data_IF_299397873204
#
_entry.id   IF_299397873204
#
_cell.length_a   1.000
_cell.length_b   1.000
_cell.length_c   1.000
_cell.angle_alpha   90.00
_cell.angle_beta   90.00
_cell.angle_gamma   90.00
#
_symmetry.space_group_name_H-M   'P 1'
#
loop_
_entity.id
_entity.type
_entity.pdbx_description
1 polymer ?
#
# COMPACT_ATOMS: atom_id res chain seq x y z
N UNK A 1 -26.78 2.04 9.88
CA UNK A 1 -25.51 1.77 9.43
C UNK A 1 -25.46 1.60 8.05
N UNK A 2 -26.34 0.25 7.66
CA UNK A 2 -26.31 -0.43 6.61
C UNK A 2 -26.76 0.19 5.46
N UNK A 3 -28.45 1.09 5.82
CA UNK A 3 -29.00 1.74 4.81
C UNK A 3 -28.08 3.18 4.48
N UNK A 4 -27.04 4.35 5.28
CA UNK A 4 -26.80 4.85 5.31
C UNK A 4 -25.02 4.65 4.24
N UNK A 5 -24.37 3.12 4.28
CA UNK A 5 -23.61 2.72 3.43
C UNK A 5 -24.54 2.37 1.97
N UNK A 6 -25.65 2.05 1.99
CA UNK A 6 -26.51 1.05 0.88
C UNK A 6 -27.02 2.35 -0.10
N UNK A 7 -27.35 3.69 0.36
CA UNK A 7 -27.69 5.20 0.04
C UNK A 7 -26.18 5.78 -0.45
N UNK A 8 -25.20 5.37 0.05
CA UNK A 8 -23.60 5.66 -0.17
C UNK A 8 -23.12 4.23 -0.87
N UNK A 9 -23.87 3.12 -1.47
CA UNK A 9 -22.84 1.94 -1.94
C UNK A 9 -23.04 2.41 -3.33
N UNK A 10 -22.92 3.03 -4.21
CA UNK A 10 -23.19 4.11 -5.60
C UNK A 10 -22.08 4.94 -5.38
N UNK A 11 -21.59 5.21 -4.37
CA UNK A 11 -20.10 5.98 -3.82
C UNK A 11 -19.23 5.21 -2.68
N UNK A 12 -19.78 3.98 -2.40
CA UNK A 12 -18.61 3.47 -1.68
C UNK A 12 -17.70 2.32 -2.93
N UNK A 13 -17.88 2.25 -3.66
CA UNK A 13 -17.49 1.91 -4.55
C UNK A 13 -16.10 2.89 -4.94
N UNK A 14 -16.22 3.82 -4.64
CA UNK A 14 -15.19 5.09 -4.93
C UNK A 14 -14.57 5.58 -3.54
N UNK A 15 -14.72 4.89 -2.52
CA UNK A 15 -14.40 5.16 -1.03
C UNK A 15 -12.87 4.71 -1.71
N UNK A 16 -11.10 5.08 -0.80
CA UNK A 16 -10.31 4.43 -0.89
C UNK A 16 -9.90 3.89 -0.04
N UNK A 17 -8.79 2.71 0.21
CA UNK A 17 -8.73 2.19 1.62
C UNK A 17 -8.12 3.65 2.41
N UNK A 18 -8.68 3.57 3.21
CA UNK A 18 -8.04 4.68 4.53
C UNK A 18 -6.96 3.88 5.54
N UNK A 19 -5.50 4.36 4.95
CA UNK A 19 -4.33 4.14 5.64
C UNK A 19 -3.50 5.64 5.84
N UNK A 20 -3.31 5.84 7.47
CA UNK A 20 -2.57 6.93 7.91
C UNK A 20 -1.03 6.27 7.43
N UNK A 21 -0.39 7.10 6.61
CA UNK A 21 1.25 6.67 6.81
C UNK A 21 1.71 8.22 7.42
N UNK A 22 1.83 7.87 8.85
CA UNK A 22 3.05 8.74 9.59
C UNK A 22 4.42 8.17 9.19
N UNK A 23 4.98 8.45 8.41
CA UNK A 23 6.58 8.40 8.62
C UNK A 23 7.02 9.22 10.03
N UNK A 24 7.31 8.64 10.91
CA UNK A 24 8.21 9.16 11.97
C UNK A 24 9.20 7.99 12.54
N UNK A 25 10.63 8.49 12.91
CA UNK A 25 11.62 7.10 13.27
C UNK A 25 11.35 7.41 14.56
N UNK A 26 11.73 6.11 14.70
CA UNK A 26 11.74 5.04 16.18
C UNK A 26 10.19 4.85 16.72
N UNK A 27 10.06 3.58 16.57
CA UNK A 27 9.46 2.60 17.21
C UNK A 27 10.19 0.96 17.33
N UNK A 28 10.22 0.85 18.81
CA UNK A 28 10.20 -0.48 19.15
C UNK A 28 10.29 -1.85 18.32
N UNK A 29 11.31 -2.32 18.89
CA UNK A 29 11.69 -3.89 18.38
C UNK A 29 10.70 -5.01 18.03
N UNK A 30 11.32 -5.30 16.96
CA UNK A 30 9.95 -6.23 16.13
C UNK A 30 10.74 -7.57 16.04
N UNK A 31 10.35 -9.27 16.52
CA UNK A 31 10.88 -10.29 15.87
C UNK A 31 9.68 -10.77 15.86
N UNK A 32 8.87 -11.92 14.56
CA UNK A 32 10.00 -12.51 14.07
C UNK A 32 9.46 -12.82 12.37
N UNK A 33 10.55 -13.20 11.91
CA UNK A 33 10.11 -13.83 10.15
C UNK A 33 9.80 -12.61 9.46
N UNK A 34 10.35 -12.32 8.45
CA UNK A 34 10.07 -11.95 7.02
C UNK A 34 9.62 -12.90 6.45
N UNK A 35 7.85 -13.50 6.52
CA UNK A 35 7.32 -13.48 5.50
C UNK A 35 7.19 -12.78 4.62
N UNK A 36 8.46 -12.41 3.14
CA UNK A 36 8.01 -12.03 2.29
C UNK A 36 6.62 -11.94 1.27
N UNK A 37 6.19 -11.49 0.83
CA UNK A 37 5.12 -12.02 -0.21
C UNK A 37 3.93 -11.12 0.27
N UNK A 38 2.84 -10.35 -0.32
CA UNK A 38 1.45 -10.44 0.26
C UNK A 38 0.24 -11.67 -0.13
N UNK A 39 1.37 -12.46 -0.38
CA UNK A 39 0.46 -13.96 -0.56
C UNK A 39 -0.71 -14.34 -0.07
N UNK A 40 -1.53 -15.07 -0.90
CA UNK A 40 -2.46 -15.38 0.14
C UNK A 40 -2.09 -16.93 1.09
N UNK A 41 -2.73 -16.67 2.74
CA UNK A 41 -1.98 -17.71 3.47
C UNK A 41 -3.31 -19.05 2.67
N UNK A 42 -2.81 -20.07 2.64
CA UNK A 42 -3.32 -21.45 1.64
C UNK A 42 -4.08 -21.76 3.03
N UNK A 43 -3.41 -21.70 4.47
CA UNK A 43 -4.26 -23.05 5.08
C UNK A 43 -5.38 -22.02 5.96
N UNK A 44 -6.71 -22.13 5.67
CA UNK A 44 -7.83 -21.69 6.11
C UNK A 44 -7.95 -21.11 7.16
N UNK A 45 -7.74 -21.92 8.67
CA UNK A 45 -7.52 -21.47 10.27
C UNK A 45 -6.51 -20.67 10.09
N UNK A 46 -5.24 -21.13 9.81
CA UNK A 46 -4.17 -20.11 10.04
C UNK A 46 -4.64 -18.54 9.22
N UNK A 47 -5.28 -18.70 8.25
CA UNK A 47 -5.48 -17.46 7.67
C UNK A 47 -6.75 -16.75 8.71
N UNK A 48 -7.74 -17.30 9.08
CA UNK A 48 -8.58 -16.55 9.90
C UNK A 48 -8.13 -16.40 11.44
N UNK A 49 -7.16 -16.81 11.64
CA UNK A 49 -6.58 -16.27 12.91
C UNK A 49 -5.36 -15.06 12.43
N UNK A 50 -4.61 -15.06 11.61
CA UNK A 50 -3.89 -13.78 11.09
C UNK A 50 -4.75 -12.63 10.95
N UNK A 51 -6.04 -13.14 9.97
CA UNK A 51 -6.89 -11.78 9.78
C UNK A 51 -7.65 -11.21 11.33
N UNK A 52 -7.80 -11.94 12.33
CA UNK A 52 -8.70 -11.34 13.49
C UNK A 52 -7.06 -11.17 14.59
N UNK A 53 -5.69 -11.16 14.05
CA UNK A 53 -5.15 -10.92 14.94
C UNK A 53 -4.47 -9.38 14.72
N UNK A 54 -4.64 -9.67 12.96
CA UNK A 54 -4.32 -8.01 12.36
C UNK A 54 -5.06 -7.15 12.61
N UNK A 55 -6.28 -7.29 12.23
CA UNK A 55 -7.62 -6.45 12.80
C UNK A 55 -7.48 -6.11 14.22
N UNK A 56 -7.49 -6.97 15.42
CA UNK A 56 -7.34 -6.33 16.20
C UNK A 56 -6.06 -5.49 16.74
N UNK A 57 -5.09 -5.85 15.85
CA UNK A 57 -3.48 -5.02 15.74
C UNK A 57 -3.97 -3.10 15.21
N UNK A 58 -4.70 -3.24 14.06
CA UNK A 58 -4.94 -2.44 13.88
C UNK A 58 -5.61 -1.29 14.15
N UNK A 59 -6.89 -1.75 14.90
CA UNK A 59 -7.28 -1.21 15.91
C UNK A 59 -6.96 -0.58 17.35
N UNK A 60 -5.89 -1.42 17.72
CA UNK A 60 -5.24 -0.60 18.95
C UNK A 60 -4.39 0.20 18.35
N UNK A 61 -3.76 -0.02 16.82
CA UNK A 61 -2.86 1.14 16.72
C UNK A 61 -3.63 2.32 16.28
N UNK A 62 -4.87 2.53 15.68
CA UNK A 62 -5.80 3.60 15.35
C UNK A 62 -6.05 3.82 16.56
N UNK A 63 -6.29 2.99 17.73
CA UNK A 63 -6.86 4.06 19.21
C UNK A 63 -5.42 4.86 19.64
N UNK A 64 -4.29 4.26 19.34
CA UNK A 64 -3.10 4.77 20.07
C UNK A 64 -2.57 6.30 19.06
N UNK A 65 -2.75 5.76 17.89
CA UNK A 65 -2.49 7.60 17.04
C UNK A 65 -3.35 8.42 17.38
N UNK A 66 -4.92 8.18 17.70
CA UNK A 66 -5.92 9.03 17.72
C UNK A 66 -5.35 9.81 19.16
N UNK A 67 -5.49 9.01 20.40
CA UNK A 67 -4.98 9.76 21.66
C UNK A 67 -3.88 10.45 21.64
N UNK A 68 -2.42 9.59 20.92
CA UNK A 68 -1.07 10.24 20.71
C UNK A 68 -0.67 11.70 19.84
N UNK A 69 -1.29 11.48 18.59
CA UNK A 69 -1.29 12.46 18.01
C UNK A 69 -2.90 13.46 17.63
N UNK A 70 -3.97 13.20 18.55
CA UNK A 70 -4.98 14.43 18.59
C UNK A 70 -5.62 14.04 17.44
N UNK A 71 -5.34 13.08 16.54
CA UNK A 71 -6.32 12.97 14.59
C UNK A 71 -7.40 12.08 15.05
N UNK A 72 -8.41 12.98 14.04
CA UNK A 72 -9.88 11.93 14.16
C UNK A 72 -9.34 10.83 13.16
N UNK A 73 -9.69 9.86 13.36
CA UNK A 73 -9.68 8.54 12.27
C UNK A 73 -11.03 7.77 12.85
N UNK A 74 -11.40 6.80 11.99
CA UNK A 74 -12.22 6.17 11.53
C UNK A 74 -11.82 4.44 10.99
N UNK A 75 -11.94 3.71 10.79
CA UNK A 75 -12.22 2.28 10.12
C UNK A 75 -12.96 0.93 10.19
N UNK A 76 -13.28 1.05 8.23
CA UNK A 76 -14.70 -0.16 7.97
C UNK A 76 -13.99 -0.82 7.57
N UNK A 77 -14.20 -2.28 8.08
CA UNK A 77 -13.48 -3.55 7.52
C UNK A 77 -14.66 -4.44 7.14
N UNK A 78 -14.46 -4.53 5.69
CA UNK A 78 -15.08 -5.66 5.13
C UNK A 78 -14.41 -7.40 5.49
N UNK A 79 -14.99 -7.95 6.04
CA UNK A 79 -13.88 -9.22 6.28
C UNK A 79 -14.80 -10.39 5.64
N UNK A 80 -14.20 -11.61 5.34
CA UNK A 80 -14.67 -12.53 4.23
C UNK A 80 -15.29 -13.58 5.67
N UNK A 81 -15.37 -13.15 6.69
CA UNK A 81 -15.26 -14.31 8.36
C UNK A 81 -16.73 -13.88 9.00
N UNK A 82 -17.02 -12.63 8.84
CA UNK A 82 -18.42 -12.13 9.44
C UNK A 82 -19.15 -11.72 7.95
N UNK A 83 -20.48 -11.37 8.39
CA UNK A 83 -21.47 -10.73 7.50
C UNK A 83 -21.23 -9.62 7.88
N UNK A 84 -21.30 -8.21 7.16
CA UNK A 84 -21.66 -6.87 7.47
C UNK A 84 -20.22 -6.23 7.64
N UNK A 85 -20.09 -5.17 7.75
CA UNK A 85 -18.79 -4.19 8.10
C UNK A 85 -18.59 -4.23 9.74
N UNK A 86 -17.26 -4.52 9.77
CA UNK A 86 -16.89 -4.26 11.45
C UNK A 86 -16.10 -2.34 11.25
N UNK A 87 -16.70 -2.17 12.11
CA UNK A 87 -16.46 -0.48 12.39
C UNK A 87 -15.97 0.24 13.73
N UNK A 88 -14.89 0.86 13.93
CA UNK A 88 -14.11 1.53 14.75
C UNK A 88 -14.39 3.02 14.47
N UNK A 89 -14.62 4.34 15.59
CA UNK A 89 -14.58 3.62 17.24
C UNK A 89 -16.06 3.12 17.60
N UNK A 90 -17.31 3.68 16.61
CA UNK A 90 -18.46 3.19 16.67
C UNK A 90 -18.94 3.86 15.40
N UNK A 91 -20.58 3.47 15.51
CA UNK A 91 -21.10 3.94 14.31
C UNK A 91 -21.54 5.54 14.02
N UNK A 92 -21.69 6.08 15.36
CA UNK A 92 -21.67 7.72 15.78
C UNK A 92 -20.60 8.20 14.84
N UNK A 93 -19.08 7.76 15.89
CA UNK A 93 -18.16 8.49 15.40
C UNK A 93 -17.22 7.94 13.74
N UNK A 94 -17.83 7.05 13.07
CA UNK A 94 -17.21 6.61 11.94
C UNK A 94 -17.94 8.37 11.24
N UNK A 95 -19.64 8.32 11.37
CA UNK A 95 -20.55 9.19 10.29
C UNK A 95 -19.74 10.40 10.55
N UNK A 96 -19.07 10.69 12.15
CA UNK A 96 -18.65 11.88 12.34
C UNK A 96 -17.15 12.19 11.45
N UNK A 97 -16.29 11.42 11.10
CA UNK A 97 -15.30 11.65 10.74
C UNK A 97 -15.64 11.68 9.02
N UNK A 98 -16.61 10.90 8.59
CA UNK A 98 -17.16 10.21 7.14
C UNK A 98 -17.70 11.63 6.69
N UNK A 99 -18.41 12.20 7.73
CA UNK A 99 -18.98 13.74 7.07
C UNK A 99 -17.99 15.03 7.16
N UNK A 100 -17.01 15.08 8.30
CA UNK A 100 -16.17 15.74 8.19
C UNK A 100 -15.09 15.56 6.77
N UNK A 101 -15.02 14.44 6.78
CA UNK A 101 -14.43 14.31 5.39
C UNK A 101 -14.93 14.41 4.22
N UNK A 102 -15.98 14.42 4.16
CA UNK A 102 -16.64 14.67 2.57
C UNK A 102 -17.23 16.26 2.44
N UNK A 103 -16.45 17.05 3.83
CA UNK A 103 -16.80 18.61 3.63
C UNK A 103 -15.95 18.88 3.33
N UNK A 104 -14.59 18.56 3.06
CA UNK A 104 -13.35 19.03 2.81
C UNK A 104 -12.86 18.79 0.84
N UNK A 105 -12.16 19.74 0.85
CA UNK A 105 -12.15 19.87 -0.76
C UNK A 105 -11.61 18.49 -1.30
N UNK A 106 -11.67 18.28 -2.67
CA UNK A 106 -11.06 17.26 -3.45
C UNK A 106 -10.08 17.31 -3.18
N UNK A 107 -9.05 18.56 -3.11
CA UNK A 107 -7.51 18.63 -3.11
C UNK A 107 -7.18 18.65 -2.20
N UNK A 108 -7.79 18.72 -0.87
CA UNK A 108 -7.33 18.30 0.58
C UNK A 108 -7.73 16.66 1.03
N UNK A 109 -8.62 15.88 0.53
CA UNK A 109 -8.89 14.79 0.79
C UNK A 109 -8.00 14.05 -0.51
N UNK A 110 -7.41 14.29 -1.41
CA UNK A 110 -6.79 13.16 -2.36
C UNK A 110 -4.94 13.74 -1.54
N UNK A 111 -4.75 14.62 -1.60
CA UNK A 111 -3.14 14.92 -1.03
C UNK A 111 -2.39 13.68 -0.33
N UNK A 112 -3.28 12.98 -0.07
CA UNK A 112 -2.27 11.93 0.67
C UNK A 112 -2.74 10.41 0.97
N UNK A 113 -3.73 10.34 -0.15
CA UNK A 113 -4.69 9.55 -0.36
C UNK A 113 -3.74 8.34 -1.14
N UNK A 114 -3.75 6.73 -0.48
CA UNK A 114 -2.88 5.97 -1.04
C UNK A 114 -4.18 4.64 -1.87
N UNK A 115 -3.67 4.23 -3.17
CA UNK A 115 -4.47 3.22 -3.48
C UNK A 115 -3.46 2.01 -3.57
N UNK A 116 -3.70 1.02 -3.30
CA UNK A 116 -3.06 -0.35 -3.43
C UNK A 116 -2.56 -0.20 -5.09
N UNK A 117 -3.46 -0.30 -5.51
CA UNK A 117 -3.15 -0.43 -7.35
C UNK A 117 -2.44 0.72 -7.70
N UNK A 118 -2.22 1.90 -7.58
CA UNK A 118 -1.68 2.89 -7.71
C UNK A 118 -0.06 2.35 -7.50
N UNK A 119 -0.03 2.31 -5.71
CA UNK A 119 0.89 1.90 -5.25
C UNK A 119 1.68 0.54 -6.28
N UNK A 120 1.02 -0.42 -6.55
CA UNK A 120 1.90 -1.58 -7.11
C UNK A 120 2.40 -0.84 -8.78
N UNK A 121 1.25 -0.33 -9.06
CA UNK A 121 1.86 0.26 -10.23
C UNK A 121 3.21 1.39 -10.28
N UNK A 122 2.98 2.27 -9.49
CA UNK A 122 4.25 2.74 -9.28
C UNK A 122 5.21 1.84 -9.03
N UNK A 123 5.48 0.75 -8.13
CA UNK A 123 6.54 -0.03 -7.86
C UNK A 123 6.57 -0.98 -9.28
N UNK A 124 5.93 -1.39 -9.76
CA UNK A 124 6.07 -2.29 -11.28
C UNK A 124 6.90 -0.78 -12.30
N UNK A 125 6.45 0.69 -12.56
CA UNK A 125 6.94 2.29 -13.15
C UNK A 125 8.47 1.71 -12.86
N UNK A 126 8.92 1.60 -11.39
CA UNK A 126 9.83 2.16 -10.91
C UNK A 126 11.30 0.82 -11.51
N UNK A 127 10.43 -0.42 -11.25
CA UNK A 127 11.27 -1.59 -11.54
C UNK A 127 11.53 -1.55 -12.96
N UNK A 128 11.18 -1.10 -13.89
CA UNK A 128 10.75 -0.91 -15.71
C UNK A 128 12.15 -0.10 -15.53
N UNK A 129 11.84 1.48 -15.38
CA UNK A 129 12.63 2.45 -15.19
C UNK A 129 14.47 1.80 -14.75
N UNK A 130 14.52 0.86 -13.97
CA UNK A 130 15.42 0.70 -13.51
C UNK A 130 15.84 -0.75 -14.01
N UNK A 131 15.10 -1.65 -15.67
CA UNK A 131 15.26 -2.56 -16.30
C UNK A 131 15.96 -1.34 -17.69
N UNK A 132 15.24 -0.21 -17.52
CA UNK A 132 15.53 0.50 -19.01
C UNK A 132 16.76 1.16 -18.52
N UNK A 133 17.63 1.42 -17.29
CA UNK A 133 18.40 1.62 -17.50
C UNK A 133 19.91 0.78 -17.01
N UNK A 134 19.28 -0.27 -16.50
CA UNK A 134 20.14 -1.76 -17.06
C UNK A 134 21.09 -1.88 -18.68
N UNK A 135 19.91 -1.33 -18.91
CA UNK A 135 20.00 -1.52 -20.92
C UNK A 135 20.85 -1.24 -21.38
N UNK A 136 21.03 0.02 -20.85
CA UNK A 136 21.42 1.43 -21.67
C UNK A 136 23.11 1.43 -21.45
N UNK A 137 22.87 0.72 -19.98
CA UNK A 137 24.33 0.65 -18.94
C UNK A 137 25.15 -0.14 -20.17
N UNK A 138 24.40 -1.51 -19.96
CA UNK A 138 24.81 -2.79 -20.33
C UNK A 138 25.53 -2.73 -22.35
N UNK A 139 24.39 -1.70 -23.08
CA UNK A 139 24.79 -1.21 -24.69
C UNK A 139 25.83 -0.84 -24.26
N UNK A 140 26.37 0.77 -23.26
CA UNK A 140 27.49 1.06 -23.43
C UNK A 140 28.63 -0.24 -23.47
N UNK A 141 28.87 -0.38 -22.32
CA UNK A 141 29.54 -1.38 -21.65
C UNK A 141 29.88 -2.45 -22.98
N UNK A 142 28.75 -3.16 -23.54
CA UNK A 142 29.35 -3.65 -24.98
C UNK A 142 29.91 -3.04 -26.25
N UNK A 143 29.74 -1.89 -26.17
CA UNK A 143 30.40 -0.91 -27.36
C UNK A 143 31.83 -0.70 -27.28
N UNK A 144 32.49 -0.20 -25.73
CA UNK A 144 33.37 -0.70 -25.08
C UNK A 144 34.52 -1.74 -24.96
N UNK A 145 33.54 -2.35 -25.13
CA UNK A 145 34.23 -4.32 -25.21
C UNK A 145 34.88 -4.11 -26.70
N UNK A 146 33.80 -3.99 -27.68
CA UNK A 146 34.13 -4.35 -29.14
C UNK A 146 35.19 -3.33 -29.66
N UNK A 147 34.88 -1.79 -28.68
CA UNK A 147 36.28 -1.06 -29.65
C UNK A 147 37.66 -1.19 -28.88
N UNK A 148 37.46 -2.03 -27.58
CA UNK A 148 39.09 -2.27 -27.35
C UNK A 148 39.39 -3.35 -27.79
N UNK A 149 38.44 -4.55 -28.00
CA UNK A 149 38.92 -5.33 -28.91
C UNK A 149 39.30 -5.41 -30.49
N UNK A 150 38.56 -3.92 -30.72
CA UNK A 150 39.20 -3.66 -32.56
C UNK A 150 40.43 -3.22 -32.17
N UNK A 151 40.49 -2.19 -31.16
CA UNK A 151 42.37 -1.78 -30.67
C UNK A 151 43.20 -2.58 -30.57
N UNK A 152 43.15 -3.72 -30.03
CA UNK A 152 43.99 -4.99 -29.80
C UNK A 152 44.03 -6.15 -30.72
N UNK A 153 43.27 -5.63 -31.18
CA UNK A 153 43.73 -6.70 -32.91
C UNK A 153 43.37 -8.05 -33.10
N UNK A 154 42.02 -8.19 -31.81
CA UNK A 154 41.36 -9.59 -31.12
C UNK A 154 39.99 -9.34 -31.97
N UNK A 155 39.66 -8.63 -32.60
CA UNK A 155 38.53 -8.27 -33.74
C UNK A 155 38.89 -8.14 -34.83
N UNK A 156 38.90 -9.36 -35.70
CA UNK A 156 39.04 -8.42 -37.39
C UNK A 156 37.82 -8.11 -37.98
N UNK A 157 37.55 -6.76 -38.73
CA UNK A 157 36.19 -6.61 -39.04
C UNK A 157 37.16 -6.45 -40.53
N UNK A 158 37.36 -8.18 -41.21
CA UNK A 158 37.75 -8.07 -42.28
C UNK A 158 35.93 -8.50 -43.09
N UNK A 159 36.31 -7.69 -44.65
CA UNK A 159 34.94 -8.03 -45.44
C UNK A 159 35.77 -9.27 -46.41
#
# INVERSE_FOLDING_TARGET
>A
MKAHLESNSTTLTNLPPIFLCFSSPNILNMPKSKGNNNELIEKKGAKEATYNKRKRGLMTKLDQITTLCGVEACTIINGPYKPGYEVWPNDEGVLSVLNKFGSMSEMDRSKHMENKTRQLENRIKKVEEKMKKQRFLNRGLEMDILMSDCLSGKLSLGG
#
